data_IF_840533445908
#
_entry.id   IF_840533445908
#
_cell.length_a   1.000
_cell.length_b   1.000
_cell.length_c   1.000
_cell.angle_alpha   90.00
_cell.angle_beta   90.00
_cell.angle_gamma   90.00
#
_symmetry.space_group_name_H-M   'P 1'
#
loop_
_entity.id
_entity.type
_entity.pdbx_description
1 polymer ?
#
# COMPACT_ATOMS: atom_id res chain seq x y z
N UNK A 1 51.18 -21.18 3.99
CA UNK A 1 52.18 -21.55 4.94
C UNK A 1 53.56 -21.25 3.66
N UNK A 2 54.21 -20.36 3.84
CA UNK A 2 55.42 -20.19 3.03
C UNK A 2 56.74 -20.98 3.70
N UNK A 3 57.03 -21.85 3.15
CA UNK A 3 58.61 -22.37 3.37
C UNK A 3 59.85 -21.61 3.34
N UNK A 4 59.88 -20.95 4.16
CA UNK A 4 61.48 -20.32 4.73
C UNK A 4 62.51 -21.31 4.32
N UNK A 5 63.65 -20.72 4.30
CA UNK A 5 65.20 -21.28 3.97
C UNK A 5 65.61 -22.45 5.14
N UNK A 6 65.28 -21.54 6.14
CA UNK A 6 65.23 -22.24 7.53
C UNK A 6 64.78 -23.50 8.30
N UNK A 7 63.89 -23.64 7.51
CA UNK A 7 63.09 -24.67 7.73
C UNK A 7 62.91 -25.62 7.37
N UNK A 8 63.71 -25.98 5.81
CA UNK A 8 64.23 -26.73 4.79
C UNK A 8 65.71 -27.29 5.55
N UNK A 9 66.75 -25.83 6.14
CA UNK A 9 67.66 -26.81 6.19
C UNK A 9 67.66 -27.11 8.01
N UNK A 10 66.76 -27.77 8.23
CA UNK A 10 66.19 -27.99 9.79
C UNK A 10 67.24 -29.35 10.16
N UNK A 11 67.60 -29.71 11.08
CA UNK A 11 68.11 -31.17 11.05
C UNK A 11 67.57 -31.67 11.97
N UNK A 12 66.57 -32.04 12.50
CA UNK A 12 65.58 -32.20 13.51
C UNK A 12 65.11 -33.66 13.10
N UNK A 13 65.66 -34.86 12.50
CA UNK A 13 65.20 -35.91 12.01
C UNK A 13 66.01 -37.08 12.79
N UNK A 14 64.82 -37.86 13.21
CA UNK A 14 65.31 -39.45 13.77
C UNK A 14 66.09 -40.07 13.32
N UNK A 15 67.02 -40.58 13.88
CA UNK A 15 68.59 -41.60 13.12
C UNK A 15 68.05 -42.85 13.16
N UNK A 16 68.13 -43.54 12.64
CA UNK A 16 67.12 -45.04 12.65
C UNK A 16 69.13 -45.50 12.29
N UNK A 17 68.34 -46.91 12.30
CA UNK A 17 69.95 -48.36 12.22
C UNK A 17 70.50 -48.33 10.55
N UNK A 18 69.25 -47.86 9.59
CA UNK A 18 69.84 -47.74 8.05
C UNK A 18 69.05 -46.99 7.86
N UNK A 19 70.12 -45.49 7.63
CA UNK A 19 69.30 -44.59 7.27
C UNK A 19 70.52 -43.48 5.86
N UNK A 20 69.73 -42.53 5.40
CA UNK A 20 70.28 -41.80 4.43
C UNK A 20 71.21 -41.22 4.87
N UNK A 21 72.46 -40.94 3.48
CA UNK A 21 73.78 -40.06 4.68
C UNK A 21 73.21 -38.84 4.26
N UNK A 22 73.32 -38.39 5.73
CA UNK A 22 73.32 -37.06 6.73
C UNK A 22 74.11 -35.99 5.53
N UNK A 23 75.34 -35.96 5.12
CA UNK A 23 75.46 -35.32 4.49
C UNK A 23 75.00 -35.01 3.02
N UNK A 24 75.23 -36.01 2.15
CA UNK A 24 74.05 -35.56 1.20
C UNK A 24 72.59 -35.48 1.28
N UNK A 25 72.27 -35.52 2.48
CA UNK A 25 70.70 -35.11 2.78
C UNK A 25 70.92 -33.63 2.98
N UNK A 26 71.54 -33.03 3.67
CA UNK A 26 72.32 -31.70 4.26
C UNK A 26 72.16 -30.63 2.88
N UNK A 27 73.17 -31.51 1.95
CA UNK A 27 73.51 -30.88 0.28
C UNK A 27 72.80 -31.15 0.29
N UNK A 28 71.85 -31.50 -0.25
CA UNK A 28 70.12 -31.78 -1.07
C UNK A 28 69.51 -30.44 -0.32
N UNK A 29 69.24 -30.09 0.66
CA UNK A 29 68.55 -29.36 1.63
C UNK A 29 68.65 -28.27 1.32
N UNK A 30 70.22 -27.86 1.14
CA UNK A 30 70.67 -27.01 1.11
C UNK A 30 70.16 -26.03 -0.47
N UNK A 31 70.33 -27.01 -1.43
CA UNK A 31 69.97 -26.88 -2.50
C UNK A 31 68.78 -26.53 -2.89
N UNK A 32 67.40 -27.20 -2.25
CA UNK A 32 66.38 -26.66 -2.66
C UNK A 32 66.21 -25.15 -1.45
N UNK A 33 66.57 -25.28 -0.17
CA UNK A 33 66.08 -23.99 -0.19
C UNK A 33 66.54 -22.71 -0.52
N UNK A 34 67.75 -22.66 -1.66
CA UNK A 34 67.97 -21.87 -2.49
C UNK A 34 67.29 -22.04 -3.32
N UNK A 35 66.81 -23.15 -4.34
CA UNK A 35 65.76 -23.24 -5.23
C UNK A 35 64.65 -22.57 -5.01
N UNK A 36 63.94 -22.56 -3.47
CA UNK A 36 63.18 -22.38 -3.25
C UNK A 36 62.65 -20.53 -2.59
N UNK A 37 64.17 -20.21 -2.23
CA UNK A 37 64.08 -18.59 -2.06
C UNK A 37 63.97 -17.91 -3.19
N UNK A 38 65.02 -18.50 -4.45
CA UNK A 38 64.72 -18.08 -5.91
C UNK A 38 63.44 -18.03 -6.32
N UNK A 39 62.44 -19.11 -6.47
CA UNK A 39 61.08 -19.16 -6.36
C UNK A 39 60.31 -17.86 -6.00
N UNK A 40 60.79 -17.57 -4.51
CA UNK A 40 59.93 -16.98 -3.65
C UNK A 40 60.53 -15.18 -4.15
N UNK A 41 61.50 -14.78 -4.22
CA UNK A 41 61.95 -13.85 -4.98
C UNK A 41 61.33 -13.80 -6.28
N UNK A 42 61.33 -14.19 -7.15
CA UNK A 42 60.87 -13.96 -8.76
C UNK A 42 59.18 -14.03 -8.37
N UNK A 43 58.40 -14.81 -7.54
CA UNK A 43 56.67 -14.68 -7.51
C UNK A 43 56.47 -13.44 -6.52
N UNK A 44 57.07 -13.29 -5.92
CA UNK A 44 56.82 -11.36 -4.89
C UNK A 44 57.06 -10.36 -5.70
N UNK A 45 55.94 -9.93 -6.55
CA UNK A 45 55.56 -9.28 -6.97
C UNK A 45 56.07 -7.64 -6.41
N UNK A 46 56.50 -6.30 -7.36
CA UNK A 46 57.29 -5.74 -6.54
C UNK A 46 55.96 -4.34 -5.71
N UNK A 47 56.21 -3.91 -4.72
CA UNK A 47 55.02 -3.33 -4.02
C UNK A 47 54.43 -2.09 -4.05
N UNK A 48 55.14 -1.36 -5.50
CA UNK A 48 54.69 -0.49 -5.87
C UNK A 48 53.89 -0.84 -6.75
N UNK A 49 53.90 -2.10 -7.55
CA UNK A 49 53.00 -2.36 -8.45
C UNK A 49 51.61 -2.35 -7.89
N UNK A 50 51.84 -2.84 -6.83
CA UNK A 50 49.79 -3.15 -6.15
C UNK A 50 49.37 -1.64 -5.91
N UNK A 51 50.34 -0.62 -5.37
CA UNK A 51 49.86 0.73 -5.24
C UNK A 51 49.29 1.39 -6.12
N UNK A 52 49.88 1.05 -7.38
CA UNK A 52 49.60 1.50 -8.50
C UNK A 52 48.21 0.49 -9.31
N UNK A 53 48.18 -0.43 -9.49
CA UNK A 53 47.20 -1.23 -9.52
C UNK A 53 45.72 -0.98 -8.79
N UNK A 54 45.66 -0.83 -7.81
CA UNK A 54 44.74 -0.33 -6.50
C UNK A 54 44.21 1.09 -6.58
N UNK A 55 45.13 2.41 -7.05
CA UNK A 55 44.58 3.27 -7.18
C UNK A 55 43.95 3.23 -8.52
N UNK A 56 44.03 2.69 -10.03
CA UNK A 56 43.85 2.08 -11.13
C UNK A 56 42.41 1.85 -10.94
N UNK A 57 42.24 0.92 -9.83
CA UNK A 57 40.50 -0.30 -9.73
C UNK A 57 39.83 0.76 -8.79
N UNK A 58 40.37 1.58 -8.10
CA UNK A 58 39.93 2.45 -7.27
C UNK A 58 39.13 3.24 -8.11
N UNK A 59 40.25 4.53 -9.33
CA UNK A 59 39.38 5.05 -10.38
C UNK A 59 38.44 4.66 -10.99
N UNK A 60 38.80 3.61 -11.50
CA UNK A 60 37.71 2.62 -12.21
C UNK A 60 36.03 2.75 -12.04
N UNK A 61 36.19 2.08 -10.44
CA UNK A 61 35.05 2.36 -9.65
C UNK A 61 34.03 3.55 -9.36
N UNK A 62 35.24 4.23 -8.93
CA UNK A 62 34.52 6.02 -9.02
C UNK A 62 34.10 6.46 -10.39
N UNK A 63 34.87 6.28 -11.26
CA UNK A 63 34.33 6.30 -12.75
C UNK A 63 32.76 5.67 -12.89
N UNK A 64 32.95 4.18 -13.13
CA UNK A 64 32.01 3.48 -12.93
C UNK A 64 30.55 4.04 -12.11
N UNK A 65 30.49 4.67 -10.67
CA UNK A 65 29.88 4.95 -9.75
C UNK A 65 29.19 6.73 -10.31
N UNK A 66 30.17 7.04 -10.92
CA UNK A 66 29.87 8.54 -11.15
C UNK A 66 28.87 8.35 -12.50
N UNK A 67 29.14 7.73 -13.48
CA UNK A 67 28.10 7.19 -14.69
C UNK A 67 26.97 6.35 -14.32
N UNK A 68 27.11 5.71 -13.46
CA UNK A 68 25.89 4.98 -13.27
C UNK A 68 24.77 5.78 -11.85
N UNK A 69 25.61 6.73 -11.12
CA UNK A 69 25.00 8.02 -10.19
C UNK A 69 24.38 8.75 -11.32
N UNK A 70 24.64 9.35 -12.58
CA UNK A 70 24.22 10.32 -13.23
C UNK A 70 23.23 9.68 -14.07
N UNK A 71 22.95 8.31 -14.58
CA UNK A 71 22.00 7.24 -15.06
C UNK A 71 20.92 7.41 -14.21
N UNK A 72 21.19 7.17 -13.08
CA UNK A 72 19.89 7.11 -11.89
C UNK A 72 19.06 8.53 -12.03
N UNK A 73 20.05 9.24 -11.35
CA UNK A 73 19.73 10.96 -11.72
C UNK A 73 18.73 11.07 -13.00
N UNK A 74 19.09 10.96 -14.03
CA UNK A 74 18.25 10.91 -15.25
C UNK A 74 17.22 10.40 -15.57
N UNK A 75 17.36 9.45 -15.35
CA UNK A 75 16.21 8.17 -14.89
C UNK A 75 15.24 8.69 -14.08
N UNK A 76 15.56 8.94 -12.62
CA UNK A 76 14.44 9.78 -11.49
C UNK A 76 13.63 10.79 -12.57
N UNK A 77 14.63 11.31 -12.90
CA UNK A 77 13.68 13.53 -13.12
C UNK A 77 13.39 12.90 -14.71
N UNK A 78 13.40 11.82 -15.84
CA UNK A 78 12.12 11.28 -16.46
C UNK A 78 11.32 10.69 -15.88
N UNK A 79 11.25 9.92 -15.11
CA UNK A 79 9.95 9.54 -14.26
C UNK A 79 8.95 10.47 -13.27
N UNK A 80 9.95 11.44 -12.35
CA UNK A 80 9.22 12.51 -12.09
C UNK A 80 8.85 13.45 -13.08
N UNK A 81 8.88 13.91 -14.42
CA UNK A 81 8.15 14.38 -15.51
C UNK A 81 7.24 13.49 -15.85
N UNK A 82 7.27 12.65 -15.86
CA UNK A 82 6.07 11.94 -15.98
C UNK A 82 5.11 11.87 -15.54
N UNK A 83 5.28 11.31 -14.06
CA UNK A 83 4.27 11.55 -13.05
C UNK A 83 3.56 12.49 -12.89
N UNK A 84 4.37 14.02 -13.34
CA UNK A 84 3.88 15.23 -13.30
C UNK A 84 2.77 15.36 -14.22
N UNK A 85 3.51 14.93 -15.61
CA UNK A 85 2.42 15.11 -16.87
C UNK A 85 1.98 14.61 -16.46
N UNK A 86 1.39 12.97 -16.46
CA UNK A 86 0.13 11.82 -16.09
C UNK A 86 -0.99 12.35 -15.01
N UNK A 87 -0.42 12.70 -13.87
CA UNK A 87 -0.87 13.45 -12.52
C UNK A 87 -1.81 15.16 -13.10
N UNK A 88 -1.23 15.57 -13.90
CA UNK A 88 -1.83 16.82 -14.87
C UNK A 88 -2.72 16.63 -15.49
N UNK A 89 -2.68 14.94 -16.08
CA UNK A 89 -3.46 15.17 -17.26
C UNK A 89 -4.63 14.44 -16.86
N UNK A 90 -4.91 13.60 -15.45
CA UNK A 90 -5.55 13.05 -14.95
C UNK A 90 -6.53 14.08 -13.98
N UNK A 91 -5.65 15.25 -13.36
CA UNK A 91 -6.45 16.08 -12.58
C UNK A 91 -6.92 17.13 -13.73
N UNK A 92 -7.10 17.13 -14.88
CA UNK A 92 -7.62 17.94 -15.69
C UNK A 92 -8.92 17.16 -16.18
N UNK A 93 -8.99 15.69 -16.34
CA UNK A 93 -9.74 15.00 -16.99
C UNK A 93 -10.71 15.10 -15.63
N UNK A 94 -10.46 14.80 -14.59
CA UNK A 94 -11.49 14.80 -13.47
C UNK A 94 -11.86 16.22 -13.41
N UNK A 95 -11.35 17.41 -13.45
CA UNK A 95 -11.99 18.83 -13.48
C UNK A 95 -13.11 18.57 -14.42
N UNK A 96 -12.64 18.33 -15.45
CA UNK A 96 -13.55 18.23 -16.77
C UNK A 96 -14.87 17.36 -16.76
N UNK A 97 -14.96 16.03 -16.06
CA UNK A 97 -15.85 15.31 -15.43
C UNK A 97 -16.98 15.50 -14.55
N UNK A 98 -16.03 16.46 -13.68
CA UNK A 98 -16.76 17.19 -12.67
C UNK A 98 -17.30 18.29 -12.79
N UNK A 99 -17.04 19.19 -13.77
CA UNK A 99 -18.04 19.81 -14.49
C UNK A 99 -18.68 20.04 -15.26
N UNK A 100 -18.72 19.10 -16.23
CA UNK A 100 -20.24 17.75 -16.71
C UNK A 100 -21.22 17.77 -16.04
N UNK A 101 -20.37 17.11 -15.27
CA UNK A 101 -21.67 16.62 -14.41
C UNK A 101 -22.37 17.55 -13.24
N UNK A 102 -21.77 18.36 -12.59
CA UNK A 102 -22.40 19.50 -11.87
C UNK A 102 -23.29 20.37 -12.97
N UNK A 103 -23.05 20.45 -14.48
CA UNK A 103 -23.98 20.83 -15.53
C UNK A 103 -24.81 19.81 -15.67
N UNK A 104 -24.55 19.04 -15.62
CA UNK A 104 -25.79 18.01 -15.95
C UNK A 104 -27.04 17.82 -14.59
N UNK A 105 -26.10 17.95 -13.30
CA UNK A 105 -26.92 18.08 -12.04
C UNK A 105 -27.55 19.51 -12.25
N UNK A 106 -27.61 20.89 -12.67
CA UNK A 106 -27.86 21.48 -12.26
C UNK A 106 -29.34 22.15 -12.99
N UNK A 107 -29.29 21.25 -14.35
CA UNK A 107 -30.31 21.46 -15.34
C UNK A 107 -31.36 20.30 -14.89
N UNK A 108 -30.84 19.25 -14.85
CA UNK A 108 -31.67 17.96 -13.60
C UNK A 108 -32.70 19.03 -13.06
N UNK A 109 -32.04 19.81 -11.33
CA UNK A 109 -32.51 20.78 -10.61
C UNK A 109 -33.31 21.65 -11.03
N UNK A 110 -33.04 22.28 -12.62
CA UNK A 110 -33.48 23.62 -13.27
C UNK A 110 -35.22 22.79 -13.79
N UNK A 111 -35.22 21.70 -14.57
CA UNK A 111 -36.36 20.71 -14.91
C UNK A 111 -37.08 20.30 -13.96
N UNK A 112 -36.59 19.72 -12.33
CA UNK A 112 -37.65 19.69 -11.43
C UNK A 112 -38.05 20.44 -11.08
N UNK A 113 -37.35 22.06 -10.88
CA UNK A 113 -38.14 23.40 -10.00
C UNK A 113 -38.70 24.02 -11.01
N UNK A 114 -38.78 23.57 -12.36
CA UNK A 114 -39.96 24.28 -13.12
C UNK A 114 -41.05 23.32 -12.93
N UNK A 115 -40.92 22.32 -13.22
CA UNK A 115 -42.34 20.88 -12.68
C UNK A 115 -42.65 21.70 -11.74
N UNK A 116 -41.54 21.13 -10.41
CA UNK A 116 -43.03 22.13 -9.15
C UNK A 116 -43.35 23.62 -9.42
N UNK A 117 -43.29 24.26 -10.19
CA UNK A 117 -43.43 25.58 -9.97
C UNK A 117 -45.07 25.46 -10.97
N UNK A 118 -44.69 24.47 -12.27
CA UNK A 118 -46.36 24.53 -12.79
C UNK A 118 -47.14 23.70 -11.44
N UNK A 119 -46.91 22.70 -11.04
CA UNK A 119 -47.70 21.96 -10.07
C UNK A 119 -48.36 22.80 -8.90
N UNK A 120 -47.08 23.96 -8.46
CA UNK A 120 -48.18 24.79 -7.68
C UNK A 120 -48.73 25.64 -7.99
N UNK A 121 -48.62 26.55 -9.58
CA UNK A 121 -50.18 27.23 -10.07
C UNK A 121 -51.24 26.16 -10.64
N UNK A 122 -50.93 25.36 -10.68
CA UNK A 122 -52.11 23.76 -10.99
C UNK A 122 -53.23 24.11 -9.29
N UNK A 123 -52.19 23.96 -8.71
CA UNK A 123 -53.03 23.79 -7.42
C UNK A 123 -53.30 25.25 -6.80
N UNK A 124 -53.04 26.13 -7.28
CA UNK A 124 -53.73 27.52 -6.69
C UNK A 124 -55.11 27.68 -7.76
N UNK A 125 -55.00 27.41 -8.46
CA UNK A 125 -56.06 27.54 -9.94
C UNK A 125 -57.12 26.55 -9.32
N UNK A 126 -57.21 25.64 -8.19
CA UNK A 126 -57.82 24.71 -8.10
C UNK A 126 -57.94 25.03 -6.98
N UNK A 127 -56.92 25.86 -5.69
CA UNK A 127 -57.81 26.21 -4.48
C UNK A 127 -58.65 27.79 -5.18
N UNK A 128 -58.24 28.29 -6.13
CA UNK A 128 -59.23 29.86 -6.34
C UNK A 128 -60.40 28.87 -6.88
N UNK A 129 -60.44 28.11 -7.59
CA UNK A 129 -62.17 27.80 -8.39
C UNK A 129 -62.82 26.87 -7.06
N UNK A 130 -62.25 26.15 -6.01
CA UNK A 130 -62.78 25.72 -4.83
C UNK A 130 -62.89 27.11 -4.44
N UNK A 131 -62.86 27.80 -3.92
CA UNK A 131 -63.04 28.88 -3.09
C UNK A 131 -64.18 29.62 -4.06
N UNK A 132 -64.26 30.09 -4.59
CA UNK A 132 -65.16 30.40 -5.71
C UNK A 132 -66.96 29.31 -5.56
N UNK A 133 -66.32 28.12 -6.10
CA UNK A 133 -67.50 27.41 -5.60
C UNK A 133 -68.19 27.01 -4.18
N UNK A 134 -67.35 27.67 -3.30
CA UNK A 134 -67.86 27.89 -1.53
C UNK A 134 -68.61 29.44 -2.10
N UNK A 135 -68.38 30.14 -2.22
CA UNK A 135 -69.08 31.25 -2.22
C UNK A 135 -69.72 31.50 -3.18
N UNK A 136 -70.59 30.54 -3.96
CA UNK A 136 -71.36 30.43 -5.03
C UNK A 136 -72.26 29.20 -4.19
N UNK A 137 -72.14 28.72 -3.54
CA UNK A 137 -73.08 27.74 -2.45
C UNK A 137 -73.57 28.81 -1.06
N UNK A 138 -72.59 29.91 -0.67
CA UNK A 138 -73.03 30.12 0.55
C UNK A 138 -73.86 31.77 -0.42
N UNK A 139 -73.78 32.07 -1.48
CA UNK A 139 -74.60 33.04 -2.38
C UNK A 139 -76.21 32.04 -2.63
N UNK A 140 -76.70 30.93 -2.76
CA UNK A 140 -77.74 30.60 -3.03
C UNK A 140 -78.53 29.81 -1.88
N UNK A 141 -77.66 30.43 -0.59
CA UNK A 141 -78.32 29.91 0.82
C UNK A 141 -78.97 28.70 1.05
N UNK A 142 -79.50 28.61 2.27
CA UNK A 142 -79.59 26.98 2.54
C UNK A 142 -80.87 26.33 1.88
N UNK A 143 -80.72 26.08 0.58
CA UNK A 143 -82.24 24.72 0.03
C UNK A 143 -81.62 23.89 0.97
N UNK A 144 -82.48 23.26 1.72
CA UNK A 144 -82.29 22.33 2.36
C UNK A 144 -83.03 21.16 1.38
N UNK A 145 -81.96 20.57 0.60
CA UNK A 145 -82.44 19.35 0.43
C UNK A 145 -81.94 17.90 1.12
N UNK A 146 -82.62 17.42 2.00
CA UNK A 146 -82.51 16.14 2.74
C UNK A 146 -82.47 15.38 1.78
N UNK A 147 -81.77 14.83 1.04
CA UNK A 147 -81.32 12.83 1.10
C UNK A 147 -79.70 12.70 0.76
N UNK A 148 -80.18 11.96 2.50
CA UNK A 148 -78.80 11.10 2.43
C UNK A 148 -79.20 9.76 1.54
N UNK A 149 -77.99 9.26 1.03
CA UNK A 149 -77.68 8.33 0.88
C UNK A 149 -76.16 7.70 1.52
N UNK A 150 -77.10 6.51 2.31
CA UNK A 150 -75.70 5.69 3.13
C UNK A 150 -75.13 5.26 2.32
N UNK A 151 -73.71 5.44 2.63
CA UNK A 151 -72.35 4.98 2.29
C UNK A 151 -72.81 3.31 2.97
N UNK A 152 -72.75 2.77 1.76
CA UNK A 152 -72.57 1.43 2.42
C UNK A 152 -71.09 1.13 2.47
N UNK A 153 -70.37 1.00 3.34
CA UNK A 153 -69.64 0.42 3.52
C UNK A 153 -69.12 -1.49 3.54
N UNK A 154 -68.76 -1.24 2.03
CA UNK A 154 -68.63 -2.44 1.68
C UNK A 154 -67.39 -1.84 0.77
N UNK A 155 -66.12 -2.16 1.10
CA UNK A 155 -64.89 -3.12 0.70
C UNK A 155 -64.02 -2.82 1.74
N UNK A 156 -63.29 -4.04 2.67
CA UNK A 156 -62.25 -4.33 3.07
C UNK A 156 -60.67 -4.54 1.84
N UNK A 157 -60.26 -3.56 1.99
CA UNK A 157 -58.92 -3.30 1.23
C UNK A 157 -58.02 -4.28 2.03
N UNK A 158 -57.13 -4.58 1.38
CA UNK A 158 -56.31 -5.87 2.67
C UNK A 158 -55.02 -4.82 3.42
N UNK A 159 -55.11 -5.15 4.70
CA UNK A 159 -53.70 -4.53 5.27
C UNK A 159 -52.49 -5.20 4.48
N UNK A 160 -51.63 -3.95 4.41
CA UNK A 160 -50.10 -5.33 3.41
C UNK A 160 -49.83 -5.77 5.25
N UNK A 161 -49.34 -7.06 5.01
CA UNK A 161 -48.68 -7.63 6.07
C UNK A 161 -47.30 -6.97 6.06
N UNK A 162 -47.06 -6.00 7.57
CA UNK A 162 -45.64 -6.27 7.74
C UNK A 162 -45.45 -7.51 7.91
N UNK A 163 -44.27 -7.64 6.85
CA UNK A 163 -43.30 -8.73 7.17
C UNK A 163 -42.04 -8.30 7.87
N UNK A 164 -42.12 -8.64 8.98
CA UNK A 164 -41.01 -9.09 9.56
C UNK A 164 -40.02 -10.03 8.84
N UNK A 165 -38.96 -9.55 8.11
CA UNK A 165 -38.31 -10.44 7.02
C UNK A 165 -37.17 -10.75 8.39
N UNK A 166 -37.09 -11.62 8.55
CA UNK A 166 -35.21 -11.86 9.50
C UNK A 166 -34.09 -11.74 8.49
N UNK A 167 -33.42 -11.35 8.82
CA UNK A 167 -32.21 -10.84 8.26
C UNK A 167 -31.56 -12.98 8.27
N UNK A 168 -30.48 -12.95 6.83
CA UNK A 168 -30.22 -14.07 6.09
C UNK A 168 -30.63 -14.96 5.55
N UNK A 169 -29.77 -15.56 4.47
CA UNK A 169 -28.50 -15.76 4.88
C UNK A 169 -28.09 -14.86 3.00
N UNK A 170 -26.21 -15.47 2.90
CA UNK A 170 -25.70 -14.50 1.84
C UNK A 170 -26.27 -15.21 0.31
N UNK A 171 -25.52 -14.62 -0.60
CA UNK A 171 -24.71 -14.65 -1.98
C UNK A 171 -24.92 -13.98 -2.98
N UNK A 172 -24.01 -13.00 -2.91
CA UNK A 172 -22.82 -13.40 -4.33
C UNK A 172 -23.61 -13.03 -5.87
N UNK A 173 -22.60 -12.12 -6.79
CA UNK A 173 -22.58 -11.74 -7.79
C UNK A 173 -22.60 -10.55 -8.07
N UNK A 174 -21.69 -9.71 -9.05
CA UNK A 174 -20.44 -9.95 -10.18
C UNK A 174 -20.28 -8.95 -10.32
N UNK A 175 -18.33 -8.48 -10.61
CA UNK A 175 -17.55 -8.08 -11.52
C UNK A 175 -17.52 -6.71 -11.52
N UNK A 176 -16.12 -6.11 -12.37
CA UNK A 176 -14.83 -6.51 -13.09
C UNK A 176 -13.61 -6.34 -12.09
N UNK A 177 -12.79 -7.50 -12.92
CA UNK A 177 -10.82 -7.42 -12.25
C UNK A 177 -10.80 -6.65 -13.20
N UNK A 178 -9.30 -5.93 -12.74
CA UNK A 178 -8.09 -5.98 -13.80
C UNK A 178 -7.18 -7.54 -13.36
N UNK A 179 -6.84 -8.28 -14.04
CA UNK A 179 -5.67 -8.97 -14.40
C UNK A 179 -4.51 -8.17 -13.84
N UNK A 180 -3.39 -8.75 -12.97
CA UNK A 180 -1.96 -9.01 -13.21
C UNK A 180 -1.81 -10.28 -12.47
N UNK A 181 -1.63 -11.68 -13.27
CA UNK A 181 -0.62 -12.38 -12.93
C UNK A 181 0.59 -12.17 -12.52
N UNK A 182 1.20 -12.90 -11.17
CA UNK A 182 2.33 -13.57 -11.66
C UNK A 182 2.59 -15.04 -10.67
N UNK A 183 2.55 -15.94 -11.73
CA UNK A 183 2.76 -17.32 -11.04
C UNK A 183 4.78 -17.06 -10.83
N UNK A 184 4.94 -17.93 -9.74
CA UNK A 184 6.43 -18.04 -9.53
C UNK A 184 6.55 -18.79 -7.94
N UNK A 185 6.27 -20.07 -8.30
CA UNK A 185 7.41 -20.84 -6.97
C UNK A 185 8.85 -20.45 -6.86
N UNK A 186 9.32 -20.63 -5.63
CA UNK A 186 10.26 -21.48 -4.95
C UNK A 186 10.69 -20.89 -3.46
N UNK A 187 11.10 -21.73 -2.85
CA UNK A 187 11.12 -21.64 -1.48
C UNK A 187 12.93 -21.96 -1.04
N UNK A 188 13.02 -20.40 -0.47
CA UNK A 188 14.78 -21.02 -0.18
C UNK A 188 15.42 -19.00 0.42
N UNK A 189 15.69 -19.55 2.05
CA UNK A 189 16.68 -18.69 2.41
C UNK A 189 17.35 -17.34 1.98
N UNK A 190 17.49 -16.21 3.13
CA UNK A 190 18.50 -15.24 2.90
C UNK A 190 17.22 -14.12 2.91
N UNK A 191 17.11 -12.58 3.50
CA UNK A 191 18.02 -12.65 4.44
C UNK A 191 17.30 -11.63 5.84
N UNK A 192 17.46 -12.23 6.96
CA UNK A 192 16.71 -12.05 8.47
C UNK A 192 17.55 -10.32 8.53
N UNK A 193 17.27 -9.09 8.03
CA UNK A 193 17.63 -8.06 8.82
C UNK A 193 16.52 -6.75 8.20
N UNK A 194 15.50 -6.81 7.48
CA UNK A 194 14.80 -5.88 7.33
C UNK A 194 13.53 -5.67 7.66
N UNK A 195 13.50 -6.53 9.37
CA UNK A 195 12.10 -6.05 9.88
C UNK A 195 11.74 -5.78 11.22
N UNK A 196 12.88 -4.94 11.12
CA UNK A 196 12.93 -3.39 12.02
C UNK A 196 12.44 -2.12 11.46
N UNK A 197 12.69 -1.81 10.61
CA UNK A 197 11.83 -0.58 10.05
C UNK A 197 10.60 -0.33 9.94
N UNK A 198 9.49 -1.08 8.74
CA UNK A 198 8.82 -1.60 8.71
C UNK A 198 7.83 -1.88 9.66
N UNK A 199 8.21 -2.04 10.61
CA UNK A 199 7.12 -3.04 11.67
C UNK A 199 6.83 -1.50 12.55
N UNK A 200 7.78 -0.72 12.77
CA UNK A 200 7.29 0.83 13.02
C UNK A 200 6.41 1.99 12.19
N UNK A 201 6.71 1.23 11.13
CA UNK A 201 5.69 2.47 10.21
C UNK A 201 3.85 1.89 9.63
N UNK A 202 4.20 0.39 10.23
CA UNK A 202 2.83 -0.17 10.18
C UNK A 202 2.38 -0.39 11.72
N UNK A 203 2.99 0.20 12.55
CA UNK A 203 2.37 0.95 14.22
C UNK A 203 1.60 2.55 14.20
N UNK A 204 2.33 2.96 13.43
CA UNK A 204 2.18 4.35 12.96
C UNK A 204 0.88 4.35 12.53
N UNK A 205 0.97 3.67 11.52
CA UNK A 205 -0.40 3.65 10.37
C UNK A 205 -1.66 3.18 11.15
N UNK A 206 -0.99 1.74 11.75
CA UNK A 206 -2.22 1.34 12.53
C UNK A 206 -3.26 2.34 13.92
N UNK A 207 -2.18 3.33 14.40
CA UNK A 207 -2.35 4.49 15.59
C UNK A 207 -3.10 5.43 14.76
N UNK A 208 -2.45 5.90 13.65
CA UNK A 208 -3.70 6.64 12.61
C UNK A 208 -5.19 6.36 12.35
N UNK A 209 -5.45 5.29 12.02
CA UNK A 209 -6.35 4.20 11.53
C UNK A 209 -7.48 4.11 12.83
N UNK A 210 -6.71 3.36 14.20
CA UNK A 210 -6.85 3.62 15.50
C UNK A 210 -8.03 4.95 16.22
N UNK A 211 -7.09 5.56 15.44
CA UNK A 211 -7.29 7.66 16.46
C UNK A 211 -8.86 7.63 14.80
N UNK A 212 -8.83 7.39 13.87
CA UNK A 212 -9.75 7.95 12.85
C UNK A 212 -10.98 7.24 13.75
N UNK A 213 -11.09 6.18 13.55
CA UNK A 213 -12.58 4.83 14.18
C UNK A 213 -12.76 5.47 15.08
N UNK A 214 -11.77 5.52 16.12
CA UNK A 214 -12.60 5.94 17.90
C UNK A 214 -13.09 7.36 17.72
N UNK A 215 -12.81 8.40 16.96
CA UNK A 215 -13.32 9.53 16.71
C UNK A 215 -14.72 9.10 15.54
N UNK A 216 -14.80 8.29 14.95
CA UNK A 216 -16.03 7.64 14.40
C UNK A 216 -17.15 7.37 15.04
N UNK A 217 -16.55 7.06 16.62
CA UNK A 217 -17.47 6.35 17.86
C UNK A 217 -17.54 4.72 17.22
N UNK A 218 -16.38 4.23 16.71
CA UNK A 218 -16.58 3.25 16.90
C UNK A 218 -16.11 1.97 17.89
N UNK A 219 -16.70 0.97 18.27
CA UNK A 219 -16.29 0.30 19.93
C UNK A 219 -14.85 -0.16 19.60
N UNK A 220 -14.22 -0.30 21.04
CA UNK A 220 -12.68 -0.42 21.02
C UNK A 220 -12.58 -2.04 20.58
N UNK A 221 -13.55 -3.14 20.69
CA UNK A 221 -13.70 -3.98 20.35
C UNK A 221 -13.23 -4.77 18.93
N UNK A 222 -13.96 -3.11 17.99
CA UNK A 222 -14.27 -3.50 16.61
C UNK A 222 -12.69 -3.15 15.77
N UNK A 223 -12.42 -1.89 16.87
CA UNK A 223 -11.27 -1.42 15.97
C UNK A 223 -10.03 -2.32 16.50
N UNK A 224 -10.11 -3.47 17.82
CA UNK A 224 -8.90 -3.85 18.22
C UNK A 224 -8.96 -5.35 16.80
N UNK A 225 -11.01 -5.82 16.60
CA UNK A 225 -10.46 -6.93 15.39
C UNK A 225 -9.75 -5.94 14.28
N UNK A 226 -10.09 -5.05 13.57
CA UNK A 226 -9.77 -4.38 12.36
C UNK A 226 -8.31 -4.42 12.14
N UNK A 227 -7.79 -4.51 13.48
CA UNK A 227 -6.19 -4.45 13.45
C UNK A 227 -5.63 -5.14 13.60
N UNK A 228 -6.29 -6.33 14.31
CA UNK A 228 -5.51 -7.47 13.67
C UNK A 228 -5.86 -8.40 12.69
N UNK A 229 -6.66 -8.28 11.66
CA UNK A 229 -6.76 -7.99 10.79
C UNK A 229 -6.15 -7.99 9.61
N UNK A 230 -5.47 -6.53 9.83
CA UNK A 230 -4.86 -6.02 8.79
C UNK A 230 -3.54 -5.23 9.38
N UNK A 231 -3.10 -5.13 10.36
CA UNK A 231 -1.43 -5.12 11.16
C UNK A 231 -1.22 -6.30 11.91
N UNK A 232 0.12 -6.73 11.60
CA UNK A 232 1.28 -7.26 12.67
C UNK A 232 1.54 -6.52 13.49
N UNK A 233 0.99 -6.01 14.72
CA UNK A 233 1.01 -5.43 15.83
C UNK A 233 1.53 -6.35 16.94
N UNK A 234 2.63 -6.07 17.93
CA UNK A 234 3.24 -6.93 18.95
C UNK A 234 2.23 -6.29 20.64
N UNK A 235 1.82 -5.15 20.63
CA UNK A 235 1.43 -4.41 21.23
C UNK A 235 0.03 -3.96 21.17
N UNK A 236 -0.92 -4.75 20.78
CA UNK A 236 -2.45 -3.76 20.20
C UNK A 236 -3.21 -3.38 21.23
N UNK A 237 -3.26 -3.92 22.40
CA UNK A 237 -3.46 -3.52 23.82
C UNK A 237 -3.23 -2.26 24.15
N UNK A 238 -2.07 -1.86 24.64
CA UNK A 238 -1.68 -0.49 24.70
C UNK A 238 -1.79 0.43 23.48
N UNK A 239 -1.40 0.30 22.49
CA UNK A 239 -1.84 1.56 21.03
C UNK A 239 -3.61 2.08 21.51
N UNK A 240 -4.38 0.77 21.80
CA UNK A 240 -5.69 1.47 22.13
C UNK A 240 -5.55 2.33 23.53
N UNK A 241 -5.43 1.68 24.22
CA UNK A 241 -5.20 2.44 25.46
C UNK A 241 -4.89 3.79 25.25
N UNK A 242 -3.63 4.35 24.68
CA UNK A 242 -2.73 5.43 24.01
C UNK A 242 -4.00 6.47 23.41
N UNK A 243 -5.09 5.48 22.34
CA UNK A 243 -5.61 6.29 21.99
C UNK A 243 -6.77 6.68 22.23
N UNK A 244 -7.58 5.58 22.60
CA UNK A 244 -8.90 6.64 23.75
C UNK A 244 -7.99 7.19 24.73
N UNK A 245 -7.34 7.12 25.56
CA UNK A 245 -6.17 8.46 26.14
C UNK A 245 -7.15 9.72 25.60
N UNK A 246 -6.11 9.66 24.46
CA UNK A 246 -6.09 11.15 23.01
C UNK A 246 -7.82 11.59 23.07
N UNK A 247 -8.05 10.50 23.15
CA UNK A 247 -9.78 10.93 22.75
C UNK A 247 -10.59 11.34 23.99
N UNK A 248 -10.50 10.93 24.71
CA UNK A 248 -10.78 11.61 26.45
C UNK A 248 -10.06 12.62 27.23
N UNK A 249 -8.67 13.00 26.58
CA UNK A 249 -8.89 13.87 26.99
C UNK A 249 -8.48 15.29 26.73
#
# INVERSE_FOLDING_TARGET
MALDRQSIEKKDFPIALQGYDRAAVDAHLAALADEVEELNRSSRPPAQSLAVSSSEQVRAIVEAAETSASEIRHQAEAEARQIRDQASAEARMSREQATSQARQHLEKISASTATLLQRLRAVEAEMSALLESVRAAAAEGPAVATAAPEPTVRQAVPEPPFREAAPEPASREAAPEPAVSTVGANPGAEEATEEADGRSEDAESARLIALNMALSNTPREEIDRYLAERYRLTDRGKLLDEVYESVRG
#
